data_IF_242896047293
#
_entry.id   IF_242896047293
#
_cell.length_a   1.000
_cell.length_b   1.000
_cell.length_c   1.000
_cell.angle_alpha   90.00
_cell.angle_beta   90.00
_cell.angle_gamma   90.00
#
_symmetry.space_group_name_H-M   'P 1'
#
loop_
_entity.id
_entity.type
_entity.pdbx_description
1 polymer ?
#
# COMPACT_ATOMS: atom_id res chain seq x y z
N UNK A 1 -42.65 -2.51 -12.46
CA UNK A 1 -41.22 -2.16 -12.51
C UNK A 1 -40.74 -2.89 -11.04
N UNK A 2 -39.59 -3.54 -11.19
CA UNK A 2 -39.07 -4.73 -10.37
C UNK A 2 -38.16 -3.60 -9.82
N UNK A 3 -37.48 -3.73 -7.90
CA UNK A 3 -36.82 -3.12 -7.51
C UNK A 3 -35.51 -3.77 -7.87
N UNK A 4 -34.50 -2.25 -7.89
CA UNK A 4 -33.01 -2.39 -8.23
C UNK A 4 -32.08 -3.45 -7.17
N UNK A 5 -31.71 -4.44 -7.03
CA UNK A 5 -30.96 -5.35 -6.96
C UNK A 5 -30.34 -4.38 -5.55
N UNK A 6 -30.06 -4.72 -4.61
CA UNK A 6 -29.63 -4.40 -2.92
C UNK A 6 -27.60 -4.50 -3.48
N UNK A 7 -26.89 -3.62 -3.36
CA UNK A 7 -25.56 -3.46 -3.36
C UNK A 7 -24.99 -4.36 -2.31
N UNK A 8 -23.95 -5.19 -2.92
CA UNK A 8 -23.75 -6.81 -2.04
C UNK A 8 -22.73 -6.53 -1.03
N UNK A 9 -22.68 -6.95 0.25
CA UNK A 9 -22.43 -6.56 1.52
C UNK A 9 -20.85 -6.81 1.78
N UNK A 10 -20.29 -5.94 1.65
CA UNK A 10 -18.92 -5.61 2.11
C UNK A 10 -18.57 -6.77 2.98
N UNK A 11 -17.61 -7.54 2.41
CA UNK A 11 -16.43 -8.81 2.85
C UNK A 11 -16.51 -8.10 4.41
N UNK A 12 -16.63 -9.12 5.22
CA UNK A 12 -16.34 -8.92 6.75
C UNK A 12 -14.87 -8.77 6.97
N UNK A 13 -14.39 -8.05 7.90
CA UNK A 13 -12.85 -7.66 8.05
C UNK A 13 -12.23 -9.61 8.90
N UNK A 14 -11.19 -9.44 8.12
CA UNK A 14 -10.51 -10.53 8.85
C UNK A 14 -10.55 -10.79 10.46
N UNK A 15 -10.88 -11.60 11.05
CA UNK A 15 -10.91 -11.91 12.50
C UNK A 15 -9.08 -12.37 12.71
N UNK A 16 -8.96 -11.08 13.51
CA UNK A 16 -7.61 -10.87 14.06
C UNK A 16 -7.57 -11.44 15.73
N UNK A 17 -7.09 -12.79 15.93
CA UNK A 17 -6.75 -12.84 16.95
C UNK A 17 -5.32 -12.83 17.62
N UNK A 18 -5.65 -12.59 18.74
CA UNK A 18 -4.07 -11.93 19.45
C UNK A 18 -3.37 -13.58 20.09
N UNK A 19 -2.07 -13.72 19.76
CA UNK A 19 -1.44 -14.87 20.42
C UNK A 19 -2.32 -15.44 21.64
N UNK A 20 -2.90 -14.90 22.46
CA UNK A 20 -3.80 -15.56 23.93
C UNK A 20 -4.98 -15.64 23.82
N UNK A 21 -5.57 -15.64 22.16
CA UNK A 21 -6.77 -15.70 21.83
C UNK A 21 -8.32 -14.72 22.64
N UNK A 22 -8.00 -13.83 23.53
CA UNK A 22 -8.80 -12.82 23.23
C UNK A 22 -9.37 -11.81 22.78
N UNK A 23 -10.45 -11.63 22.13
CA UNK A 23 -11.63 -10.55 21.95
C UNK A 23 -11.26 -9.30 22.25
N UNK A 24 -10.41 -8.53 21.52
CA UNK A 24 -10.66 -6.84 22.41
C UNK A 24 -11.36 -6.48 21.23
N UNK A 25 -12.51 -5.86 21.84
CA UNK A 25 -13.40 -5.19 21.21
C UNK A 25 -12.73 -3.37 21.14
N UNK A 26 -12.75 -2.52 20.40
CA UNK A 26 -12.41 -1.05 20.32
C UNK A 26 -13.29 -0.35 21.31
N UNK A 27 -13.05 0.25 22.56
CA UNK A 27 -13.99 0.82 22.46
C UNK A 27 -14.33 2.13 21.69
N UNK A 28 -15.85 2.03 21.44
CA UNK A 28 -16.16 3.48 20.74
C UNK A 28 -16.18 4.47 21.61
N UNK A 29 -15.22 5.70 21.11
CA UNK A 29 -14.90 6.86 21.91
C UNK A 29 -15.73 7.56 20.12
N UNK A 30 -17.06 8.60 21.21
CA UNK A 30 -17.64 9.55 20.22
C UNK A 30 -16.53 9.60 19.06
N UNK A 31 -17.27 10.36 17.70
CA UNK A 31 -16.15 10.57 16.64
C UNK A 31 -15.71 11.90 16.28
N UNK A 32 -14.90 12.36 15.72
CA UNK A 32 -14.21 13.63 15.30
C UNK A 32 -14.92 13.91 14.32
N UNK A 33 -15.51 14.59 13.82
CA UNK A 33 -16.41 14.97 12.81
C UNK A 33 -15.20 15.51 11.43
N UNK A 34 -15.64 14.75 10.13
CA UNK A 34 -15.00 15.38 9.06
C UNK A 34 -14.90 16.89 8.62
N UNK A 35 -14.21 17.74 8.85
CA UNK A 35 -14.32 19.33 8.53
C UNK A 35 -13.79 19.11 7.52
N UNK A 36 -14.19 20.57 6.45
CA UNK A 36 -13.70 21.18 5.75
C UNK A 36 -12.01 21.92 5.90
N UNK A 37 -11.18 21.90 5.15
CA UNK A 37 -10.17 22.61 4.79
C UNK A 37 -10.20 23.93 5.93
N UNK A 38 -9.45 23.93 6.72
CA UNK A 38 -9.74 25.13 7.53
C UNK A 38 -8.11 25.45 7.99
N UNK A 39 -8.17 26.71 7.86
CA UNK A 39 -6.88 27.30 8.02
C UNK A 39 -6.86 28.43 9.13
N UNK A 40 -6.11 27.67 10.47
CA UNK A 40 -6.06 28.56 11.86
C UNK A 40 -4.47 28.66 11.72
N UNK A 41 -4.24 29.79 12.08
CA UNK A 41 -3.49 31.12 12.30
C UNK A 41 -2.23 30.51 11.24
N UNK A 42 -2.79 30.60 9.88
CA UNK A 42 -1.89 30.72 8.64
C UNK A 42 -1.77 29.39 8.22
N UNK A 43 -1.58 27.96 9.13
CA UNK A 43 -1.89 27.11 8.98
C UNK A 43 -2.67 26.31 8.46
N UNK A 44 -2.42 25.70 7.37
CA UNK A 44 -3.48 24.99 6.29
C UNK A 44 -3.86 23.24 6.90
N UNK A 45 -4.84 22.93 7.36
CA UNK A 45 -5.15 21.70 7.60
C UNK A 45 -5.40 21.02 6.21
N UNK A 46 -4.61 19.52 6.15
CA UNK A 46 -4.51 18.25 5.65
C UNK A 46 -5.18 17.30 6.02
N UNK A 47 -5.70 16.74 5.09
CA UNK A 47 -6.34 15.05 5.25
C UNK A 47 -5.10 14.35 6.02
N UNK A 48 -5.75 13.84 7.32
CA UNK A 48 -4.77 13.11 8.42
C UNK A 48 -4.08 12.07 7.17
N UNK A 49 -4.62 10.87 6.04
CA UNK A 49 -3.79 9.89 5.59
C UNK A 49 -2.85 10.81 4.31
N UNK A 50 -3.02 11.82 4.38
CA UNK A 50 -2.05 12.59 3.11
C UNK A 50 -1.02 12.95 4.38
N UNK A 51 -1.25 13.59 5.21
CA UNK A 51 -0.48 13.90 6.72
C UNK A 51 0.42 12.87 7.02
N UNK A 52 0.14 11.54 7.26
CA UNK A 52 0.64 10.41 7.18
C UNK A 52 1.99 9.85 6.27
N UNK A 53 1.09 9.81 5.34
CA UNK A 53 1.89 9.62 4.08
C UNK A 53 3.36 10.77 3.97
N UNK A 54 3.13 11.85 4.00
CA UNK A 54 3.84 12.89 4.14
C UNK A 54 5.10 12.96 4.84
N UNK A 55 4.79 12.39 6.30
CA UNK A 55 5.71 12.13 7.76
C UNK A 55 6.42 10.85 7.21
N UNK A 56 6.24 9.89 6.25
CA UNK A 56 6.40 8.76 5.87
C UNK A 56 6.36 7.87 7.02
N UNK A 57 5.46 7.70 7.70
CA UNK A 57 4.39 6.25 8.85
C UNK A 57 4.18 5.54 7.70
N UNK A 58 3.35 5.73 6.77
CA UNK A 58 3.09 4.46 5.56
C UNK A 58 2.22 5.10 4.29
N UNK A 59 1.82 4.78 3.46
CA UNK A 59 1.17 5.14 2.34
C UNK A 59 -0.59 5.79 2.48
N UNK A 60 -1.01 6.57 1.79
CA UNK A 60 -2.93 6.74 1.88
C UNK A 60 -3.28 6.14 2.25
N UNK A 61 -3.15 4.60 1.51
CA UNK A 61 -3.93 3.78 1.32
C UNK A 61 -4.12 3.19 2.73
N UNK A 62 -2.65 2.63 3.09
CA UNK A 62 -2.42 1.96 4.61
C UNK A 62 -3.13 2.78 5.45
N UNK A 63 -2.67 3.85 5.51
CA UNK A 63 -3.46 5.08 6.47
C UNK A 63 -4.73 5.26 6.58
N UNK A 64 -5.77 5.32 5.50
CA UNK A 64 -7.31 4.79 5.53
C UNK A 64 -6.96 3.37 6.20
N UNK A 65 -6.52 2.43 5.85
CA UNK A 65 -6.89 1.25 6.45
C UNK A 65 -6.73 1.21 7.81
N UNK A 66 -5.58 1.92 8.43
CA UNK A 66 -5.01 2.16 10.07
C UNK A 66 -6.29 3.23 10.47
N UNK A 67 -6.63 3.74 9.96
CA UNK A 67 -7.61 5.19 10.73
C UNK A 67 -8.86 3.61 10.41
N UNK A 68 -9.49 3.39 9.86
CA UNK A 68 -10.71 2.60 9.68
C UNK A 68 -10.60 1.48 10.86
N UNK A 69 -9.28 0.66 11.26
CA UNK A 69 -9.14 -0.07 12.17
C UNK A 69 -8.97 1.00 13.74
N UNK A 70 -8.89 1.85 13.83
CA UNK A 70 -9.02 2.51 15.15
C UNK A 70 -7.58 2.28 15.58
N UNK A 71 -6.31 2.47 14.65
CA UNK A 71 -4.82 2.16 14.98
C UNK A 71 -4.13 3.99 15.30
N UNK A 72 -5.47 4.96 14.54
CA UNK A 72 -4.63 5.78 14.60
C UNK A 72 -5.22 6.89 15.60
N UNK A 73 -3.98 7.66 16.35
CA UNK A 73 -4.76 8.72 17.04
C UNK A 73 -4.27 10.18 17.05
N UNK A 74 -5.02 11.40 16.79
CA UNK A 74 -5.03 12.49 17.00
C UNK A 74 -5.05 12.82 17.87
N UNK A 75 -4.18 13.85 18.99
CA UNK A 75 -3.84 14.33 20.19
C UNK A 75 -4.68 13.51 20.73
N UNK A 76 -4.08 12.45 20.93
CA UNK A 76 -4.78 11.50 22.26
C UNK A 76 -5.93 10.61 21.81
N UNK A 77 -7.31 11.23 20.42
CA UNK A 77 -8.56 10.81 20.28
C UNK A 77 -8.23 10.08 19.43
N UNK A 78 -8.80 9.02 19.23
CA UNK A 78 -8.93 8.05 18.08
C UNK A 78 -9.73 8.75 16.59
N UNK A 79 -8.98 8.71 15.44
CA UNK A 79 -9.20 9.53 14.64
C UNK A 79 -10.01 8.64 13.38
N UNK A 80 -11.36 10.00 12.79
CA UNK A 80 -12.08 8.89 11.72
C UNK A 80 -11.74 9.32 10.76
N UNK A 81 -11.96 8.31 9.69
CA UNK A 81 -11.95 8.40 7.70
C UNK A 81 -12.36 10.07 7.59
N UNK A 82 -11.53 10.61 7.01
CA UNK A 82 -11.87 11.98 6.02
C UNK A 82 -11.35 13.53 7.09
N UNK A 83 -10.55 12.68 8.95
CA UNK A 83 -10.39 13.73 9.46
C UNK A 83 -9.13 14.95 8.90
N UNK A 84 -9.55 15.69 8.89
CA UNK A 84 -8.35 17.20 8.93
C UNK A 84 -7.04 17.42 9.94
N UNK A 85 -6.69 17.57 9.44
CA UNK A 85 -5.42 17.70 10.77
C UNK A 85 -4.34 18.87 10.59
N UNK A 86 -3.79 19.50 11.46
CA UNK A 86 -2.95 20.67 11.00
C UNK A 86 -1.62 20.57 11.64
N UNK A 87 -0.56 21.14 10.76
CA UNK A 87 0.86 20.47 10.88
C UNK A 87 1.60 20.20 12.37
N UNK A 88 0.99 21.09 13.58
CA UNK A 88 1.13 21.30 14.96
C UNK A 88 0.54 19.35 15.57
N UNK A 89 -0.21 19.37 14.67
CA UNK A 89 -1.53 17.67 15.95
C UNK A 89 -0.37 16.81 16.15
N UNK A 90 -0.38 16.30 16.74
CA UNK A 90 0.16 14.76 17.30
C UNK A 90 -0.16 13.67 16.96
N UNK A 91 0.26 12.82 15.85
CA UNK A 91 -0.13 11.51 14.86
C UNK A 91 0.67 10.41 16.16
N UNK A 92 -0.22 10.27 16.61
CA UNK A 92 -0.05 8.59 17.22
C UNK A 92 -0.59 7.16 16.18
N UNK A 93 0.26 6.63 16.45
CA UNK A 93 0.44 5.05 15.58
C UNK A 93 0.37 3.68 16.17
N UNK A 94 -0.33 2.91 16.70
CA UNK A 94 -0.81 1.82 17.29
C UNK A 94 0.76 0.68 16.90
N UNK A 95 1.44 0.21 17.75
CA UNK A 95 2.55 -0.58 17.41
C UNK A 95 1.66 -1.60 16.78
N UNK A 96 1.01 -2.44 16.67
CA UNK A 96 0.10 -3.34 16.03
C UNK A 96 0.22 -3.26 14.50
N UNK A 97 -0.20 -1.63 14.14
CA UNK A 97 0.09 -1.10 12.62
C UNK A 97 1.55 -1.09 12.22
N UNK A 98 2.76 -0.70 12.82
CA UNK A 98 3.94 -0.96 12.77
C UNK A 98 4.44 -2.29 12.89
N UNK A 99 4.09 -3.07 13.51
CA UNK A 99 4.48 -4.49 13.46
C UNK A 99 4.06 -5.53 12.18
N UNK A 100 2.79 -4.91 11.76
CA UNK A 100 2.23 -5.13 9.98
C UNK A 100 3.03 -4.49 9.15
N UNK A 101 3.43 -3.05 9.07
CA UNK A 101 4.52 -2.07 8.14
C UNK A 101 5.88 -3.51 8.26
N UNK A 102 6.54 -3.64 9.01
CA UNK A 102 7.89 -4.25 8.96
C UNK A 102 8.08 -5.77 8.39
N UNK A 103 6.57 -6.34 8.51
CA UNK A 103 6.32 -7.44 8.26
C UNK A 103 6.17 -7.66 6.44
N UNK A 104 6.44 -6.28 6.10
CA UNK A 104 6.00 -6.58 4.33
C UNK A 104 6.81 -6.44 3.34
N UNK A 105 7.29 -7.22 2.24
CA UNK A 105 8.19 -7.80 1.16
C UNK A 105 7.97 -6.34 0.22
N UNK A 106 9.44 -6.22 -0.18
CA UNK A 106 10.43 -5.80 -1.35
C UNK A 106 9.92 -7.05 -2.51
N UNK A 107 9.94 -7.31 -3.45
CA UNK A 107 10.36 -8.14 -4.58
C UNK A 107 10.72 -7.71 -5.73
N UNK A 108 12.11 -7.97 -5.98
CA UNK A 108 12.65 -7.54 -7.21
C UNK A 108 12.62 -8.97 -8.47
N UNK A 109 12.07 -8.57 -9.79
CA UNK A 109 11.46 -9.46 -10.10
C UNK A 109 12.20 -9.10 -12.02
N UNK A 110 12.86 -10.39 -12.21
CA UNK A 110 13.12 -9.65 -14.06
C UNK A 110 12.58 -10.59 -14.84
N UNK A 111 11.25 -9.78 -14.84
CA UNK A 111 9.81 -9.85 -15.55
C UNK A 111 10.57 -10.27 -17.16
N UNK A 112 9.81 -11.34 -17.71
CA UNK A 112 10.32 -12.10 -19.02
C UNK A 112 9.23 -11.20 -19.94
N UNK A 113 8.99 -11.15 -20.91
CA UNK A 113 8.17 -10.64 -22.17
C UNK A 113 6.76 -11.72 -21.95
N UNK A 114 5.57 -11.40 -22.26
CA UNK A 114 4.81 -11.89 -22.08
C UNK A 114 3.92 -12.26 -21.21
N UNK A 115 4.26 -11.16 -19.77
CA UNK A 115 3.45 -11.30 -18.94
C UNK A 115 3.00 -9.28 -18.26
N UNK A 116 1.89 -9.35 -17.88
CA UNK A 116 1.30 -7.49 -17.41
C UNK A 116 2.03 -7.58 -16.21
N UNK A 117 2.76 -5.86 -16.61
CA UNK A 117 2.85 -5.93 -14.25
C UNK A 117 1.96 -5.75 -13.75
N UNK A 118 0.81 -5.09 -14.37
CA UNK A 118 -0.22 -5.37 -13.35
C UNK A 118 -1.69 -6.46 -13.21
N UNK A 119 -2.43 -6.09 -13.02
CA UNK A 119 -3.64 -7.43 -12.83
C UNK A 119 -4.00 -7.73 -14.57
N UNK A 120 -4.27 -9.41 -14.34
CA UNK A 120 -4.46 -9.98 -15.55
C UNK A 120 -5.23 -8.93 -16.70
N UNK A 121 -5.22 -8.58 -18.07
CA UNK A 121 -5.60 -8.08 -19.16
C UNK A 121 -5.59 -8.94 -19.90
N UNK A 122 -6.53 -8.66 -21.12
CA UNK A 122 -6.51 -9.36 -22.46
C UNK A 122 -5.70 -10.79 -22.42
N UNK A 123 -6.01 -11.63 -21.59
CA UNK A 123 -6.07 -12.89 -21.40
C UNK A 123 -4.57 -12.98 -21.05
N UNK A 124 -3.58 -11.64 -20.63
CA UNK A 124 -2.18 -12.36 -20.07
C UNK A 124 -2.06 -12.58 -18.85
N UNK A 125 -1.17 -13.37 -18.42
CA UNK A 125 -0.92 -13.70 -17.14
C UNK A 125 -0.10 -12.42 -16.38
N UNK A 126 -0.11 -11.90 -15.08
CA UNK A 126 0.22 -10.79 -14.38
C UNK A 126 1.68 -11.72 -13.86
N UNK A 127 2.70 -10.44 -13.95
CA UNK A 127 3.89 -11.01 -13.52
C UNK A 127 3.63 -11.15 -12.05
N UNK A 128 2.91 -10.94 -10.85
CA UNK A 128 2.91 -11.82 -9.53
C UNK A 128 2.84 -13.16 -9.48
N UNK A 129 2.59 -14.08 -10.93
CA UNK A 129 2.46 -15.39 -10.90
C UNK A 129 3.97 -16.12 -10.74
N UNK A 130 4.84 -15.09 -11.20
CA UNK A 130 6.16 -15.56 -11.82
C UNK A 130 6.53 -15.86 -9.84
N UNK A 131 6.06 -15.46 -8.88
CA UNK A 131 6.51 -15.42 -7.81
C UNK A 131 6.26 -16.58 -6.91
N UNK A 132 7.20 -17.48 -6.55
CA UNK A 132 6.83 -18.62 -6.01
C UNK A 132 8.74 -19.39 -5.61
N UNK A 133 8.15 -20.39 -4.82
CA UNK A 133 9.49 -21.17 -4.45
C UNK A 133 10.76 -21.59 -5.23
N UNK A 134 10.23 -21.78 -6.80
CA UNK A 134 11.21 -22.82 -7.51
C UNK A 134 11.67 -21.32 -8.27
N UNK A 135 11.54 -19.91 -8.28
CA UNK A 135 11.95 -18.99 -9.28
C UNK A 135 12.55 -18.20 -8.44
N UNK A 136 12.86 -18.70 -6.72
CA UNK A 136 13.46 -17.55 -5.90
C UNK A 136 14.64 -17.88 -6.11
N UNK A 137 15.73 -16.63 -6.15
CA UNK A 137 16.82 -16.53 -6.80
C UNK A 137 17.54 -17.28 -5.11
N UNK A 138 18.45 -18.25 -5.37
CA UNK A 138 19.31 -18.75 -4.59
C UNK A 138 20.12 -18.27 -3.70
N UNK A 139 20.85 -17.39 -4.19
CA UNK A 139 21.60 -16.49 -3.54
C UNK A 139 21.27 -15.34 -3.20
N UNK A 140 20.02 -15.01 -2.96
CA UNK A 140 19.27 -13.70 -2.30
C UNK A 140 20.07 -13.19 -0.72
N UNK A 141 20.33 -12.68 -0.94
CA UNK A 141 21.27 -12.13 0.95
C UNK A 141 20.31 -11.93 1.75
N UNK A 142 18.70 -11.90 1.27
CA UNK A 142 17.87 -11.29 2.37
C UNK A 142 17.05 -12.07 3.64
N UNK A 143 17.85 -13.43 2.99
CA UNK A 143 17.45 -15.44 4.01
C UNK A 143 15.72 -15.15 3.75
N UNK A 144 15.11 -13.86 3.40
CA UNK A 144 13.58 -14.47 3.56
C UNK A 144 13.03 -15.67 2.63
N UNK A 145 12.30 -15.92 3.16
CA UNK A 145 11.56 -17.46 2.62
C UNK A 145 10.29 -16.81 1.73
N UNK A 146 10.45 -17.62 0.79
CA UNK A 146 9.03 -17.27 0.10
C UNK A 146 7.77 -17.92 0.97
N UNK A 147 6.68 -17.36 1.28
CA UNK A 147 5.23 -17.49 2.06
C UNK A 147 4.16 -17.51 1.55
N UNK A 148 2.90 -17.79 1.17
CA UNK A 148 2.15 -17.65 0.46
C UNK A 148 1.25 -16.17 0.69
N UNK A 149 1.23 -15.89 1.68
CA UNK A 149 0.93 -14.44 2.49
C UNK A 149 1.66 -12.89 1.66
N UNK A 150 2.48 -13.42 1.56
CA UNK A 150 3.32 -12.22 0.78
C UNK A 150 3.20 -11.87 -0.49
N UNK A 151 2.06 -12.61 -1.02
CA UNK A 151 1.70 -12.18 -2.90
C UNK A 151 0.35 -11.35 -2.31
N UNK A 152 -0.25 -11.09 -1.06
CA UNK A 152 -1.50 -10.43 -1.10
C UNK A 152 -1.13 -8.98 -0.68
N UNK A 153 -1.63 -7.91 -1.35
CA UNK A 153 -1.70 -6.98 -1.71
C UNK A 153 0.01 -6.55 -2.34
N UNK A 154 0.64 -7.41 -2.78
CA UNK A 154 1.95 -7.13 -3.50
C UNK A 154 1.51 -6.43 -5.13
N UNK A 155 2.08 -5.25 -4.91
CA UNK A 155 1.81 -4.54 -6.23
C UNK A 155 2.85 -4.05 -7.02
N UNK A 156 2.65 -3.60 -8.32
CA UNK A 156 3.90 -3.05 -9.16
C UNK A 156 4.36 -1.82 -9.04
N UNK A 157 5.53 -1.41 -8.48
CA UNK A 157 6.02 -0.05 -8.31
C UNK A 157 6.85 0.37 -9.53
N UNK A 158 5.58 0.96 -10.23
CA UNK A 158 6.15 0.90 -11.74
C UNK A 158 5.43 -0.09 -12.69
N UNK A 159 5.96 0.08 -14.28
CA UNK A 159 4.93 -0.68 -15.46
C UNK A 159 6.15 -1.22 -16.19
N UNK A 160 6.41 -2.25 -16.71
CA UNK A 160 6.87 -2.64 -18.13
C UNK A 160 5.87 -3.26 -19.17
N UNK A 161 6.01 -2.85 -20.31
CA UNK A 161 4.63 -3.21 -21.06
C UNK A 161 4.89 -4.95 -21.46
N UNK A 162 4.27 -5.59 -21.70
CA UNK A 162 4.07 -6.73 -22.29
C UNK A 162 5.50 -7.86 -22.38
N UNK A 163 5.73 -6.89 -23.52
CA UNK A 163 6.84 -6.92 -24.70
C UNK A 163 8.38 -6.85 -24.31
N UNK A 164 8.25 -6.04 -22.92
CA UNK A 164 9.44 -5.44 -22.54
C UNK A 164 10.03 -6.56 -21.33
N UNK A 165 11.29 -6.76 -20.80
CA UNK A 165 12.37 -7.48 -20.69
C UNK A 165 13.08 -6.20 -18.81
N UNK A 166 12.95 -7.12 -18.23
CA UNK A 166 13.86 -6.44 -17.25
C UNK A 166 13.34 -6.10 -15.60
N UNK A 167 13.78 -5.47 -15.17
CA UNK A 167 13.60 -5.02 -13.75
C UNK A 167 12.33 -4.78 -13.46
N UNK A 168 11.54 -5.30 -12.75
CA UNK A 168 9.64 -4.86 -12.07
C UNK A 168 10.51 -5.22 -10.50
N UNK A 169 9.98 -4.01 -9.56
CA UNK A 169 9.79 -4.12 -8.04
C UNK A 169 8.31 -4.04 -7.65
N UNK A 170 8.17 -4.77 -7.01
CA UNK A 170 6.62 -5.89 -6.94
C UNK A 170 6.86 -5.62 -5.44
N UNK A 171 6.20 -4.49 -4.41
CA UNK A 171 5.72 -4.06 -3.14
C UNK A 171 5.08 -4.05 -2.36
N UNK A 172 4.88 -4.88 -0.98
CA UNK A 172 3.79 -4.39 -0.40
C UNK A 172 4.16 -2.91 0.63
N UNK A 173 5.02 -2.52 0.30
CA UNK A 173 4.96 -1.25 1.13
C UNK A 173 5.31 0.18 -0.24
N UNK A 174 3.86 1.14 0.35
CA UNK A 174 3.54 1.97 -0.23
C UNK A 174 4.79 3.51 -0.56
N UNK A 175 5.55 3.26 0.87
CA UNK A 175 6.69 3.99 0.69
C UNK A 175 7.65 3.81 -0.08
N UNK A 176 7.63 2.81 -0.81
CA UNK A 176 8.78 2.05 -1.39
C UNK A 176 8.32 2.50 -2.65
N UNK A 177 7.46 1.49 -2.96
CA UNK A 177 6.47 2.88 -3.93
C UNK A 177 6.88 4.42 -4.50
N UNK A 178 6.14 4.80 -3.71
CA UNK A 178 6.17 6.50 -3.87
C UNK A 178 7.90 6.69 -3.91
N UNK A 179 8.86 6.23 -3.24
CA UNK A 179 9.98 6.44 -3.12
C UNK A 179 10.80 6.44 -5.17
N UNK A 180 10.01 5.02 -5.53
CA UNK A 180 10.27 4.36 -6.85
C UNK A 180 9.83 5.39 -7.97
N UNK A 181 8.35 5.65 -7.91
CA UNK A 181 7.58 6.14 -8.78
C UNK A 181 6.93 7.34 -8.38
N UNK A 182 6.79 8.18 -7.39
CA UNK A 182 6.41 8.87 -7.09
C UNK A 182 6.80 10.19 -7.80
N UNK A 183 5.87 11.15 -7.97
CA UNK A 183 6.34 12.42 -8.42
C UNK A 183 7.68 13.14 -8.19
N UNK A 184 7.61 12.88 -6.74
CA UNK A 184 9.22 13.59 -6.19
C UNK A 184 10.13 12.63 -6.50
N UNK A 185 10.03 11.55 -6.88
CA UNK A 185 11.06 10.14 -7.21
C UNK A 185 12.64 10.67 -8.06
N UNK A 186 13.27 10.73 -7.66
CA UNK A 186 14.96 11.26 -8.13
C UNK A 186 15.51 9.81 -8.37
N UNK A 187 14.89 8.84 -8.38
CA UNK A 187 15.99 7.14 -9.26
C UNK A 187 15.48 7.31 -10.60
N UNK A 188 16.11 7.40 -10.70
CA UNK A 188 16.63 7.16 -12.59
C UNK A 188 16.40 5.60 -12.83
N UNK A 189 15.70 5.12 -14.50
CA UNK A 189 15.19 4.31 -15.22
C UNK A 189 16.02 4.47 -16.26
N UNK A 190 16.81 3.86 -16.14
CA UNK A 190 17.44 3.01 -17.41
C UNK A 190 16.96 2.32 -18.71
N UNK A 191 16.51 2.49 -19.68
CA UNK A 191 16.12 1.41 -20.81
C UNK A 191 17.15 1.35 -21.94
N UNK A 192 17.33 0.19 -22.31
CA UNK A 192 18.18 -0.26 -23.50
C UNK A 192 17.25 -0.97 -24.55
N UNK A 193 17.08 0.18 -25.52
CA UNK A 193 16.24 0.39 -26.83
C UNK A 193 16.95 -0.33 -27.73
N UNK A 194 16.80 -1.76 -28.51
CA UNK A 194 17.23 -2.18 -29.94
C UNK A 194 16.33 -1.28 -31.28
N UNK A 195 17.52 -0.55 -31.53
CA UNK A 195 16.44 -0.17 -33.37
C UNK A 195 16.73 -0.48 -34.21
N UNK A 196 16.07 -0.28 -35.57
CA UNK A 196 16.26 -0.34 -36.42
C UNK A 196 16.89 0.95 -37.18
N UNK A 197 17.57 1.34 -37.82
CA UNK A 197 17.83 2.76 -38.35
C UNK A 197 17.49 2.69 -39.71
N UNK A 198 16.47 2.96 -39.98
CA UNK A 198 15.95 3.21 -41.80
C UNK A 198 16.73 4.76 -42.03
N UNK A 199 17.11 4.67 -43.36
CA UNK A 199 18.40 6.38 -43.88
C UNK A 199 17.54 6.72 -44.42
#
# INVERSE_FOLDING_TARGET
AAPPPRPARAPAPPNYRTASGQFVAPVRQAPVRAAATVTVNGMVSSRLNKRMAELGLCSRREADDWIAQGWVKVNGQVAEMGVQVLPTDRIDVDKVAQGFQEQRVTILLHKPMGYVSGQAEDGHTPAVALINPRTHWREDPSRNRFSPPQLRGLAPAGRLDIDSVGLLVLTQDGRVARQLIGEDSTVDKEYLVRVVYQP
#
